data_IF_948419179575
#
_entry.id   IF_948419179575
#
_cell.length_a   1.000
_cell.length_b   1.000
_cell.length_c   1.000
_cell.angle_alpha   90.00
_cell.angle_beta   90.00
_cell.angle_gamma   90.00
#
_symmetry.space_group_name_H-M   'P 1'
#
loop_
_entity.id
_entity.type
_entity.pdbx_description
1 polymer ?
#
# COMPACT_ATOMS: atom_id res chain seq x y z
N UNK A 1 13.78 26.62 -1.47
CA UNK A 1 15.13 26.55 -2.50
C UNK A 1 16.05 25.58 -1.80
N UNK A 2 15.13 24.34 -1.25
CA UNK A 2 16.02 23.26 -0.39
C UNK A 2 15.29 21.44 -0.80
N UNK A 3 14.50 21.95 -1.84
CA UNK A 3 13.75 20.85 -2.33
C UNK A 3 14.91 19.30 -2.63
N UNK A 4 16.17 19.52 -3.22
CA UNK A 4 16.69 18.81 -3.69
C UNK A 4 17.00 17.28 -3.31
N UNK A 5 16.96 17.39 -1.78
CA UNK A 5 17.37 16.40 -0.97
C UNK A 5 16.32 15.93 0.24
N UNK A 6 14.79 15.94 -0.26
CA UNK A 6 14.18 15.62 0.67
C UNK A 6 13.75 14.20 0.38
N UNK A 7 13.71 13.77 1.43
CA UNK A 7 13.26 12.10 1.23
C UNK A 7 12.40 11.57 2.24
N UNK A 8 10.96 10.75 2.21
CA UNK A 8 10.14 10.53 2.71
C UNK A 8 10.56 9.60 3.57
N UNK A 9 10.75 9.21 4.70
CA UNK A 9 10.94 7.88 5.80
C UNK A 9 9.71 7.38 6.10
N UNK A 10 9.28 6.17 6.08
CA UNK A 10 8.10 5.49 6.31
C UNK A 10 8.17 4.53 7.49
N UNK A 11 7.68 4.18 8.47
CA UNK A 11 6.98 3.72 9.21
C UNK A 11 6.02 2.74 9.17
N UNK A 12 5.64 1.31 10.02
CA UNK A 12 4.70 1.06 9.75
C UNK A 12 3.81 0.95 11.40
N UNK A 13 2.92 0.85 11.21
CA UNK A 13 1.85 0.69 12.86
C UNK A 13 1.16 -0.59 13.10
N UNK A 14 1.46 -1.22 13.71
CA UNK A 14 -0.08 -2.00 13.94
C UNK A 14 -1.50 -1.61 15.23
N UNK A 15 -2.49 -0.93 14.85
CA UNK A 15 -3.10 -0.82 15.98
C UNK A 15 -3.85 -1.50 16.08
N UNK A 16 -3.85 -1.90 17.67
CA UNK A 16 -4.94 -3.08 18.40
C UNK A 16 -5.97 -2.37 18.23
N UNK A 17 -6.81 -2.28 17.15
CA UNK A 17 -8.03 -1.92 17.18
C UNK A 17 -8.79 -2.23 15.52
N UNK A 18 -10.22 -2.65 15.72
CA UNK A 18 -10.57 -2.90 14.15
C UNK A 18 -10.56 -1.93 13.83
N UNK A 19 -11.43 -1.79 12.35
CA UNK A 19 -11.20 -0.61 11.35
C UNK A 19 -12.39 0.28 11.54
N UNK A 20 -13.26 -0.28 11.91
CA UNK A 20 -14.85 0.64 12.44
C UNK A 20 -14.53 1.07 13.33
N UNK A 21 -13.80 0.79 14.61
CA UNK A 21 -13.30 1.74 15.75
C UNK A 21 -12.42 2.55 15.44
N UNK A 22 -11.80 2.37 14.91
CA UNK A 22 -10.42 3.51 14.37
C UNK A 22 -10.87 4.67 13.63
N UNK A 23 -11.42 4.46 12.97
CA UNK A 23 -12.00 5.43 12.05
C UNK A 23 -12.86 6.56 12.74
N UNK A 24 -13.67 5.54 13.73
CA UNK A 24 -14.23 6.59 14.54
C UNK A 24 -13.11 7.66 15.48
N UNK A 25 -12.40 6.75 16.40
CA UNK A 25 -11.19 7.18 17.31
C UNK A 25 -9.83 6.55 17.68
N UNK A 26 -9.28 6.94 16.94
CA UNK A 26 -7.74 5.79 16.90
C UNK A 26 -7.05 5.82 18.33
N UNK A 27 -7.03 4.73 18.49
CA UNK A 27 -6.02 4.46 19.96
C UNK A 27 -4.73 4.36 19.91
N UNK A 28 -4.27 5.60 20.07
CA UNK A 28 -2.95 6.33 19.78
C UNK A 28 -1.88 5.17 20.73
N UNK A 29 -2.52 5.05 22.23
CA UNK A 29 -1.35 4.36 22.93
C UNK A 29 -1.29 2.89 22.82
N UNK A 30 -2.06 2.15 21.63
CA UNK A 30 -2.04 0.63 21.62
C UNK A 30 -1.42 0.82 19.85
N UNK A 31 -0.28 1.20 20.22
CA UNK A 31 0.02 1.26 18.66
C UNK A 31 1.47 0.62 18.97
N UNK A 32 1.79 -0.75 18.28
CA UNK A 32 2.66 -0.87 17.98
C UNK A 32 3.65 -0.81 16.42
N UNK A 33 4.51 0.07 16.97
CA UNK A 33 5.38 0.54 15.57
C UNK A 33 6.33 -0.01 15.34
N UNK A 34 6.88 -0.64 14.38
CA UNK A 34 7.95 -1.31 13.63
C UNK A 34 8.62 -0.30 12.30
N UNK A 35 9.81 -0.55 12.67
CA UNK A 35 10.98 0.33 12.04
C UNK A 35 11.86 -0.21 10.78
N UNK A 36 12.58 -0.03 10.15
CA UNK A 36 13.35 -0.20 9.35
C UNK A 36 14.54 -0.57 10.01
N UNK A 37 15.63 -1.22 9.84
CA UNK A 37 17.30 -1.66 10.76
C UNK A 37 18.19 -0.37 10.61
N UNK A 38 17.82 -0.09 9.39
CA UNK A 38 18.83 1.80 8.79
C UNK A 38 18.46 2.67 8.64
N UNK A 39 18.53 4.16 9.08
CA UNK A 39 18.01 4.91 8.80
C UNK A 39 17.97 5.53 7.25
N UNK A 40 18.51 4.75 6.30
CA UNK A 40 18.78 5.16 4.91
C UNK A 40 16.96 3.84 4.29
N UNK A 41 16.60 3.08 4.62
CA UNK A 41 15.55 2.17 4.59
C UNK A 41 14.08 2.88 4.96
N UNK A 42 13.10 2.28 4.75
CA UNK A 42 11.37 2.34 5.00
C UNK A 42 10.85 0.89 4.78
N UNK A 43 10.16 1.35 5.64
CA UNK A 43 8.45 0.36 4.81
C UNK A 43 7.81 0.46 5.13
N UNK A 44 6.28 0.68 4.41
CA UNK A 44 5.71 1.04 4.17
C UNK A 44 4.52 0.31 3.50
N UNK A 45 3.25 0.95 3.47
CA UNK A 45 2.19 -0.01 2.64
C UNK A 45 1.64 -1.28 3.01
N UNK A 46 1.41 -1.44 4.65
CA UNK A 46 0.97 -2.28 5.58
C UNK A 46 -0.36 -3.02 4.72
N UNK A 47 -0.25 -4.63 4.39
CA UNK A 47 -1.37 -5.33 4.09
C UNK A 47 -1.38 -6.72 5.56
N UNK A 48 -2.70 -6.91 6.11
CA UNK A 48 -2.02 -8.26 6.95
C UNK A 48 -3.34 -9.55 6.53
N UNK A 49 -2.98 -10.27 6.37
CA UNK A 49 -4.18 -11.75 7.04
C UNK A 49 -3.67 -12.55 8.15
N UNK A 50 -4.46 -12.82 9.17
CA UNK A 50 -4.54 -13.76 10.51
C UNK A 50 -4.59 -15.07 9.49
N UNK A 51 -3.37 -16.33 10.34
CA UNK A 51 -3.44 -17.19 9.58
C UNK A 51 -3.07 -18.16 10.50
N UNK A 52 -3.42 -19.05 11.57
CA UNK A 52 -3.50 -20.04 12.45
C UNK A 52 -2.52 -19.54 13.83
N UNK A 53 -3.53 -18.63 13.95
CA UNK A 53 -3.67 -17.54 15.46
C UNK A 53 -2.19 -16.63 14.91
N UNK A 54 -1.40 -16.70 14.35
CA UNK A 54 -0.51 -15.49 13.38
C UNK A 54 -0.73 -14.65 12.61
N UNK A 55 -0.92 -13.24 12.97
CA UNK A 55 -0.83 -12.09 11.89
C UNK A 55 0.17 -12.04 10.95
N UNK A 56 0.32 -12.16 9.51
CA UNK A 56 1.44 -12.34 8.76
C UNK A 56 1.03 -10.54 7.93
N UNK A 57 2.01 -10.11 7.98
CA UNK A 57 2.04 -8.67 7.62
C UNK A 57 2.84 -7.99 6.50
N UNK A 58 2.49 -8.14 5.54
CA UNK A 58 3.01 -7.90 4.03
C UNK A 58 3.39 -6.02 4.11
N UNK A 59 4.69 -5.76 3.75
CA UNK A 59 5.22 -4.19 3.71
C UNK A 59 5.65 -4.22 2.07
N UNK A 60 5.88 -3.13 1.72
CA UNK A 60 6.91 -2.88 1.06
C UNK A 60 7.91 -1.99 2.03
N UNK A 61 9.49 -2.90 1.19
CA UNK A 61 10.79 -2.90 1.85
C UNK A 61 11.59 -1.95 0.64
N UNK A 62 12.19 -0.26 0.88
CA UNK A 62 12.51 0.05 0.32
C UNK A 62 14.56 0.56 0.81
N UNK A 63 15.26 0.23 0.48
CA UNK A 63 16.70 0.97 0.49
C UNK A 63 16.89 1.65 -0.58
N UNK A 64 17.39 3.10 0.18
CA UNK A 64 17.63 4.35 -0.76
C UNK A 64 18.56 4.40 -1.61
N UNK A 65 19.98 2.89 -1.05
CA UNK A 65 21.05 2.59 -1.80
C UNK A 65 20.49 1.93 -3.52
N UNK A 66 19.33 1.38 -3.13
CA UNK A 66 19.45 0.86 -4.83
C UNK A 66 18.01 1.27 -5.52
N UNK A 67 16.73 2.34 -4.54
CA UNK A 67 15.70 3.13 -5.28
C UNK A 67 14.67 1.53 -5.58
N UNK A 68 14.88 0.79 -5.02
CA UNK A 68 14.07 -0.33 -5.80
C UNK A 68 13.41 -1.19 -4.44
N UNK A 69 12.01 -0.76 -4.30
CA UNK A 69 10.68 -1.99 -3.69
C UNK A 69 11.16 -3.26 -3.75
N UNK A 70 10.81 -4.08 -2.60
CA UNK A 70 10.61 -5.23 -2.67
C UNK A 70 9.47 -5.63 -1.46
N UNK A 71 8.70 -6.75 -1.40
CA UNK A 71 8.11 -7.41 -0.77
C UNK A 71 8.59 -7.76 0.29
N UNK A 72 8.29 -7.69 1.71
CA UNK A 72 8.88 -8.57 2.83
C UNK A 72 7.66 -8.52 3.66
N UNK A 73 7.66 -9.77 4.61
CA UNK A 73 6.73 -10.77 5.14
C UNK A 73 7.14 -10.54 6.76
N UNK A 74 6.50 -9.69 7.50
CA UNK A 74 7.00 -9.76 9.11
C UNK A 74 5.37 -10.67 9.47
N UNK A 75 5.93 -11.55 10.92
CA UNK A 75 5.00 -12.53 11.60
C UNK A 75 5.00 -12.27 12.37
N UNK A 76 4.07 -12.23 13.13
CA UNK A 76 3.50 -12.10 14.48
C UNK A 76 3.09 -13.60 15.42
N UNK A 77 2.97 -13.49 16.35
CA UNK A 77 2.39 -14.61 17.44
C UNK A 77 0.71 -13.70 17.99
N UNK A 78 -0.09 -14.31 18.51
CA UNK A 78 -1.61 -13.92 18.69
C UNK A 78 -1.11 -12.87 19.64
N UNK A 79 0.31 -12.67 20.15
CA UNK A 79 0.56 -11.80 21.63
C UNK A 79 1.43 -10.50 20.88
N UNK A 80 1.48 -10.66 19.48
CA UNK A 80 2.26 -9.38 18.91
C UNK A 80 3.57 -9.38 19.22
N UNK A 81 4.18 -10.57 19.68
CA UNK A 81 5.61 -11.03 19.32
C UNK A 81 6.39 -11.12 18.12
N UNK A 82 7.18 -10.55 17.36
CA UNK A 82 7.35 -10.80 16.15
C UNK A 82 8.11 -12.11 16.22
N UNK A 83 7.72 -12.70 15.10
CA UNK A 83 8.80 -14.25 15.23
C UNK A 83 9.41 -14.30 13.90
N UNK A 84 9.18 -13.60 12.89
CA UNK A 84 10.13 -13.80 11.27
C UNK A 84 9.79 -12.14 10.89
N UNK A 85 10.83 -11.95 9.99
CA UNK A 85 10.81 -10.99 8.97
C UNK A 85 11.83 -11.36 7.69
N UNK A 86 11.24 -11.56 6.32
CA UNK A 86 11.28 -12.45 5.35
C UNK A 86 11.37 -11.23 4.18
N UNK A 87 12.01 -11.39 2.92
CA UNK A 87 11.66 -11.02 1.89
C UNK A 87 11.06 -12.45 1.31
N UNK A 88 9.64 -11.73 0.61
CA UNK A 88 8.90 -12.87 0.34
C UNK A 88 8.44 -12.51 -1.91
N UNK A 89 8.79 -11.77 -1.99
CA UNK A 89 8.98 -11.34 -3.40
C UNK A 89 9.51 -10.17 -3.50
N UNK A 90 10.25 -10.36 -4.97
CA UNK A 90 11.40 -9.39 -5.56
C UNK A 90 10.95 -9.82 -6.82
N UNK A 91 11.36 -8.63 -7.86
CA UNK A 91 11.36 -8.84 -9.11
C UNK A 91 12.77 -7.86 -9.89
N UNK A 92 12.79 -7.26 -11.07
CA UNK A 92 13.44 -6.60 -11.46
C UNK A 92 12.82 -5.10 -11.72
N UNK A 93 11.52 -5.00 -11.55
CA UNK A 93 10.59 -4.07 -11.37
C UNK A 93 10.82 -3.45 -9.68
N UNK A 94 10.37 -2.21 -9.47
CA UNK A 94 9.82 -1.84 -8.26
C UNK A 94 8.85 -2.62 -7.81
N UNK A 95 8.61 -3.00 -6.63
CA UNK A 95 7.60 -3.53 -5.78
C UNK A 95 7.07 -3.25 -4.65
N UNK A 96 5.88 -2.48 -4.62
CA UNK A 96 5.22 -1.81 -3.70
C UNK A 96 3.71 -2.04 -3.24
N UNK A 97 3.16 -1.70 -2.39
CA UNK A 97 1.52 -1.79 -2.25
C UNK A 97 0.98 -3.10 -1.87
N UNK A 98 1.45 -4.43 -1.46
CA UNK A 98 1.08 -5.65 -1.33
C UNK A 98 -0.39 -5.96 -1.38
N UNK A 99 -1.34 -5.77 -1.59
CA UNK A 99 -2.60 -6.33 -1.25
C UNK A 99 -2.99 -7.65 -1.47
N UNK A 100 -3.25 -7.60 -0.32
CA UNK A 100 -3.34 -9.32 0.41
C UNK A 100 -4.87 -9.96 0.08
N UNK A 101 -5.24 -10.80 -0.72
CA UNK A 101 -6.68 -11.62 -0.38
C UNK A 101 -6.55 -13.10 -0.68
N UNK A 102 -7.64 -13.14 0.40
CA UNK A 102 -8.05 -14.10 0.82
C UNK A 102 -9.33 -14.87 -0.12
N UNK A 103 -9.27 -15.66 -0.88
CA UNK A 103 -10.41 -16.24 -1.73
C UNK A 103 -10.66 -17.76 -1.74
N UNK A 104 -11.56 -18.17 -1.77
CA UNK A 104 -11.63 -19.56 -1.69
C UNK A 104 -10.57 -20.70 -1.20
N UNK A 105 -10.15 -20.67 0.25
CA UNK A 105 -9.02 -20.84 0.89
C UNK A 105 -7.79 -20.58 0.13
N UNK A 106 -7.37 -19.50 -0.69
CA UNK A 106 -6.35 -19.48 -1.35
C UNK A 106 -5.96 -18.38 -1.07
N UNK A 107 -4.64 -17.85 -0.98
CA UNK A 107 -4.11 -16.72 -0.74
C UNK A 107 -3.33 -16.03 -2.13
N UNK A 108 -3.40 -14.72 -2.55
CA UNK A 108 -3.55 -13.83 -3.98
C UNK A 108 -3.14 -12.36 -2.97
N UNK A 109 -1.82 -12.08 -3.70
CA UNK A 109 -1.27 -10.97 -3.88
C UNK A 109 -1.75 -10.19 -4.91
N UNK A 110 -1.66 -8.57 -5.07
CA UNK A 110 -1.62 -7.79 -6.20
C UNK A 110 -0.82 -6.89 -5.87
N UNK A 111 0.63 -7.15 -6.00
CA UNK A 111 1.38 -6.19 -5.48
C UNK A 111 1.14 -4.91 -6.52
N UNK A 112 2.02 -3.39 -6.55
CA UNK A 112 2.17 -2.69 -7.72
C UNK A 112 3.30 -2.87 -8.22
N UNK A 113 3.26 -2.90 -9.07
CA UNK A 113 4.61 -2.91 -10.22
C UNK A 113 4.41 -2.04 -11.60
N UNK A 114 4.11 -0.73 -11.10
CA UNK A 114 3.79 0.33 -12.53
C UNK A 114 4.83 0.53 -13.44
N UNK A 115 6.10 0.40 -12.82
CA UNK A 115 7.35 0.51 -13.88
C UNK A 115 7.25 -1.01 -14.82
N UNK A 116 6.84 -2.13 -14.45
CA UNK A 116 6.51 -3.15 -15.24
C UNK A 116 5.89 -2.85 -16.55
N UNK A 117 4.81 -1.68 -16.71
CA UNK A 117 3.99 -1.48 -17.26
C UNK A 117 2.55 -2.63 -17.20
N UNK A 118 3.11 -3.38 -16.24
CA UNK A 118 1.64 -4.90 -16.29
C UNK A 118 1.64 -4.77 -14.56
N UNK A 119 0.21 -5.19 -14.33
CA UNK A 119 0.43 -5.40 -13.15
C UNK A 119 -0.45 -7.21 -13.17
N UNK A 120 -0.35 -7.87 -11.95
CA UNK A 120 -0.27 -9.38 -11.89
C UNK A 120 -1.05 -9.75 -10.26
N UNK A 121 -1.80 -10.79 -10.70
CA UNK A 121 -2.25 -11.43 -9.76
C UNK A 121 -1.04 -12.56 -9.73
N UNK A 122 -0.93 -12.52 -8.33
CA UNK A 122 0.28 -13.37 -7.45
C UNK A 122 -0.35 -14.35 -6.84
N UNK A 123 -0.65 -15.90 -6.69
CA UNK A 123 -1.05 -17.11 -5.92
C UNK A 123 -0.17 -17.83 -4.98
N UNK A 124 -0.23 -17.41 -3.67
CA UNK A 124 0.68 -18.39 -2.77
C UNK A 124 0.87 -20.13 -2.90
N UNK A 125 2.27 -20.15 -3.45
CA UNK A 125 2.50 -21.57 -3.52
C UNK A 125 3.12 -22.67 -2.19
N UNK A 126 3.57 -21.56 -1.34
CA UNK A 126 4.21 -22.19 -0.02
C UNK A 126 4.23 -20.70 0.78
N UNK A 127 2.99 -20.73 1.60
CA UNK A 127 2.51 -19.43 2.45
C UNK A 127 3.76 -19.20 3.62
N UNK A 128 4.17 -18.34 3.82
CA UNK A 128 3.77 -16.42 3.11
C UNK A 128 5.36 -16.36 1.71
N UNK A 129 5.91 -17.33 1.91
CA UNK A 129 7.48 -17.52 1.48
C UNK A 129 7.61 -17.55 0.09
N UNK A 130 6.57 -18.05 -0.59
CA UNK A 130 6.37 -18.77 -2.16
C UNK A 130 5.45 -18.12 -3.25
N UNK A 131 5.61 -17.47 -4.24
CA UNK A 131 4.68 -16.76 -5.09
C UNK A 131 4.55 -17.02 -6.38
N UNK A 132 3.63 -17.46 -7.21
CA UNK A 132 3.72 -17.93 -8.41
C UNK A 132 2.90 -16.96 -9.10
N UNK A 133 3.64 -15.84 -10.23
CA UNK A 133 2.50 -15.33 -11.09
C UNK A 133 1.70 -16.33 -11.43
N UNK A 134 0.37 -16.22 -11.72
CA UNK A 134 -0.79 -16.73 -12.53
C UNK A 134 -1.57 -15.99 -13.66
N UNK A 135 -1.57 -14.22 -13.52
CA UNK A 135 -2.66 -13.98 -14.19
C UNK A 135 -2.05 -12.41 -14.37
N UNK A 136 -2.44 -11.81 -15.56
CA UNK A 136 -2.08 -10.35 -15.81
C UNK A 136 -3.58 -9.62 -15.35
N UNK A 137 -3.67 -8.85 -14.69
CA UNK A 137 -5.24 -8.21 -13.88
C UNK A 137 -6.03 -7.72 -15.01
N UNK A 138 -5.73 -6.86 -15.82
CA UNK A 138 -5.77 -6.14 -17.57
C UNK A 138 -4.87 -6.30 -17.97
N UNK A 139 -4.96 -7.03 -19.38
CA UNK A 139 -3.77 -6.59 -20.11
C UNK A 139 -3.36 -5.03 -20.49
N UNK A 140 -1.94 -5.18 -20.61
CA UNK A 140 -1.26 -4.15 -21.11
C UNK A 140 -1.47 -2.72 -20.09
N UNK A 141 -2.14 -2.85 -18.76
CA UNK A 141 -2.14 -2.27 -17.78
C UNK A 141 -1.29 -2.28 -16.78
N UNK A 142 -0.47 -1.42 -16.39
CA UNK A 142 -0.12 -0.90 -15.27
C UNK A 142 -0.90 -0.01 -14.18
N UNK A 143 -1.44 -0.52 -12.98
CA UNK A 143 -2.34 0.23 -11.98
C UNK A 143 -1.35 0.16 -11.17
N UNK A 144 -1.55 1.25 -10.11
CA UNK A 144 -1.30 1.61 -9.06
C UNK A 144 -2.17 1.85 -7.88
N UNK A 145 -1.84 1.22 -6.40
CA UNK A 145 -2.39 1.21 -5.54
C UNK A 145 -3.56 0.19 -5.68
N UNK A 146 -3.96 -0.67 -6.38
CA UNK A 146 -4.72 -1.68 -6.73
C UNK A 146 -5.59 -2.28 -5.09
N UNK A 147 -6.53 -1.44 -5.40
CA UNK A 147 -7.88 -2.40 -3.86
C UNK A 147 -8.72 -2.95 -4.10
N UNK A 148 -9.19 -4.03 -3.73
CA UNK A 148 -10.35 -5.12 -4.36
C UNK A 148 -10.77 -5.42 -3.04
N UNK A 149 -12.13 -5.73 -3.05
CA UNK A 149 -13.32 -6.01 -2.41
C UNK A 149 -14.42 -6.80 -2.92
N UNK A 150 -14.87 -7.91 -2.48
CA UNK A 150 -15.88 -8.79 -2.88
C UNK A 150 -17.16 -7.78 -2.34
N UNK A 151 -18.31 -7.43 -3.36
CA UNK A 151 -19.15 -6.51 -2.37
C UNK A 151 -20.49 -7.01 -3.73
N UNK A 152 -21.98 -7.70 -3.08
CA UNK A 152 -23.03 -7.68 -4.12
C UNK A 152 -22.77 -8.90 -4.93
N UNK A 153 -22.30 -9.70 -4.66
CA UNK A 153 -21.68 -10.85 -5.46
C UNK A 153 -20.98 -10.86 -6.98
N UNK A 154 -20.20 -9.08 -6.94
CA UNK A 154 -19.19 -9.30 -7.63
C UNK A 154 -17.47 -8.34 -7.05
N UNK A 155 -16.63 -8.77 -7.56
CA UNK A 155 -15.39 -7.93 -7.14
C UNK A 155 -15.52 -6.71 -7.85
N UNK A 156 -14.94 -5.71 -7.01
CA UNK A 156 -14.19 -4.42 -7.55
C UNK A 156 -13.00 -3.85 -6.91
N UNK A 157 -12.60 -3.07 -8.23
CA UNK A 157 -11.27 -3.06 -7.92
C UNK A 157 -11.22 -1.28 -8.29
N UNK A 158 -10.20 -0.85 -7.27
CA UNK A 158 -10.22 0.40 -7.00
C UNK A 158 -8.93 0.44 -7.47
N UNK A 159 -8.86 1.61 -8.72
CA UNK A 159 -6.95 2.03 -9.04
C UNK A 159 -6.18 3.56 -9.57
N UNK A 160 -5.07 3.66 -9.31
CA UNK A 160 -4.78 4.76 -9.84
C UNK A 160 -4.05 4.68 -11.10
N UNK A 161 -3.71 5.40 -12.70
CA UNK A 161 -3.18 5.09 -13.70
C UNK A 161 -1.47 5.94 -13.60
N UNK A 162 -0.83 5.37 -14.28
CA UNK A 162 0.74 6.35 -14.48
C UNK A 162 0.07 7.11 -15.80
N UNK A 163 0.82 8.48 -15.55
CA UNK A 163 0.97 9.54 -16.69
C UNK A 163 1.22 11.03 -16.00
N UNK A 164 1.40 11.54 -16.66
CA UNK A 164 1.73 13.22 -17.07
C UNK A 164 0.77 13.95 -16.05
N UNK A 165 0.78 14.81 -15.53
CA UNK A 165 0.59 16.03 -15.05
C UNK A 165 -0.43 15.82 -13.73
N UNK A 166 0.67 14.65 -12.84
CA UNK A 166 0.05 14.08 -11.30
C UNK A 166 -0.98 13.43 -11.66
N UNK A 167 -1.92 12.87 -12.75
CA UNK A 167 -2.36 11.42 -13.03
C UNK A 167 -2.82 10.32 -12.04
N UNK A 168 -1.73 10.04 -11.40
CA UNK A 168 -1.42 9.12 -10.79
C UNK A 168 -1.97 9.22 -9.41
N UNK A 169 -1.66 10.62 -9.02
CA UNK A 169 -3.00 11.01 -7.13
C UNK A 169 -3.92 11.48 -7.48
N UNK A 170 -4.57 12.10 -8.85
CA UNK A 170 -5.72 12.46 -8.81
C UNK A 170 -7.30 11.45 -9.52
N UNK A 171 -6.16 11.21 -10.22
CA UNK A 171 -7.69 9.94 -10.81
C UNK A 171 -7.86 8.64 -10.42
N UNK A 172 -9.11 8.45 -10.20
CA UNK A 172 -9.38 6.92 -9.66
C UNK A 172 -10.03 6.19 -10.74
N UNK A 173 -9.94 4.89 -11.18
CA UNK A 173 -10.32 3.85 -11.82
C UNK A 173 -11.00 2.50 -11.37
N UNK A 174 -11.77 2.30 -11.84
CA UNK A 174 -13.00 0.97 -11.42
C UNK A 174 -12.61 0.23 -12.66
N UNK A 175 -13.01 -1.04 -12.05
CA UNK A 175 -13.13 -2.74 -12.65
C UNK A 175 -13.88 -3.47 -11.56
N UNK A 176 -14.41 -4.15 -12.36
CA UNK A 176 -15.44 -5.12 -11.93
C UNK A 176 -15.38 -6.86 -12.43
N UNK A 177 -15.69 -7.50 -11.87
CA UNK A 177 -15.63 -9.07 -12.37
C UNK A 177 -16.51 -9.85 -11.47
N UNK A 178 -16.56 -11.27 -12.03
CA UNK A 178 -17.91 -11.84 -11.39
C UNK A 178 -16.75 -12.82 -10.58
N UNK A 179 -15.45 -13.48 -10.58
CA UNK A 179 -14.60 -13.59 -10.00
C UNK A 179 -13.07 -13.26 -9.77
N UNK A 180 -12.23 -13.48 -8.89
CA UNK A 180 -11.43 -12.85 -8.90
C UNK A 180 -10.38 -12.57 -9.85
N UNK A 181 -10.52 -14.13 -10.33
CA UNK A 181 -9.48 -14.69 -11.73
C UNK A 181 -10.41 -14.38 -12.90
N UNK A 182 -11.37 -14.31 -12.88
CA UNK A 182 -12.49 -13.31 -13.97
C UNK A 182 -11.63 -12.61 -14.85
N UNK A 183 -12.59 -12.41 -15.91
CA UNK A 183 -12.35 -11.19 -16.50
C UNK A 183 -12.69 -10.01 -16.34
N UNK A 184 -12.00 -9.08 -15.94
CA UNK A 184 -11.93 -7.73 -15.57
C UNK A 184 -12.33 -6.73 -16.60
N UNK A 185 -13.47 -5.75 -15.81
CA UNK A 185 -14.48 -4.76 -17.36
C UNK A 185 -14.38 -3.79 -16.53
N UNK A 186 -14.28 -2.72 -17.45
CA UNK A 186 -13.60 -1.56 -16.93
C UNK A 186 -15.33 -0.66 -16.76
N UNK A 187 -15.35 0.05 -16.06
CA UNK A 187 -16.40 0.71 -15.20
C UNK A 187 -16.37 1.79 -16.67
N UNK A 188 -17.77 1.91 -17.32
CA UNK A 188 -18.13 2.95 -17.61
C UNK A 188 -17.89 4.13 -17.98
N UNK A 189 -17.75 5.10 -16.83
CA UNK A 189 -17.56 6.57 -16.38
C UNK A 189 -15.73 6.51 -15.96
N UNK A 190 -14.70 5.63 -16.62
CA UNK A 190 -14.03 5.87 -15.84
C UNK A 190 -13.03 7.12 -16.88
N UNK A 191 -12.12 7.97 -15.67
CA UNK A 191 -11.96 8.16 -14.37
C UNK A 191 -13.25 8.52 -13.55
N UNK A 192 -13.43 8.01 -12.56
CA UNK A 192 -14.63 8.04 -11.51
C UNK A 192 -14.30 9.13 -10.70
N UNK A 193 -12.93 9.37 -11.04
CA UNK A 193 -12.99 11.01 -9.79
C UNK A 193 -11.59 11.22 -10.62
N UNK A 194 -11.55 12.52 -10.28
CA UNK A 194 -10.70 13.40 -10.89
C UNK A 194 -9.98 14.66 -9.30
N UNK A 195 -9.77 14.36 -8.41
CA UNK A 195 -9.15 14.69 -7.45
C UNK A 195 -8.30 14.48 -6.27
N UNK A 196 -7.24 15.42 -6.59
CA UNK A 196 -6.10 14.89 -5.78
C UNK A 196 -6.43 14.32 -3.79
N UNK A 197 -7.50 14.82 -3.49
CA UNK A 197 -7.89 14.59 -2.13
C UNK A 197 -8.50 12.77 -1.97
N UNK A 198 -9.28 13.04 -3.24
CA UNK A 198 -10.27 11.74 -3.14
C UNK A 198 -9.89 10.63 -4.14
N UNK A 199 -9.10 10.55 -4.70
CA UNK A 199 -9.02 9.37 -6.04
C UNK A 199 -8.16 8.11 -6.09
N UNK A 200 -6.59 8.70 -5.04
CA UNK A 200 -5.77 7.37 -5.08
C UNK A 200 -6.42 6.46 -4.03
N UNK A 201 -6.29 5.24 -4.02
CA UNK A 201 -6.21 4.35 -3.32
C UNK A 201 -5.41 4.35 -2.22
N UNK A 202 -5.82 4.06 -0.87
CA UNK A 202 -5.22 4.61 0.26
C UNK A 202 -5.18 2.93 1.31
N UNK A 203 -5.27 2.08 1.18
CA UNK A 203 -5.90 0.71 2.04
C UNK A 203 -6.97 -0.18 1.46
N UNK A 204 -7.25 -0.99 2.41
CA UNK A 204 -7.82 -1.85 2.30
C UNK A 204 -9.47 -1.79 2.45
N UNK A 205 -10.19 -1.88 0.84
CA UNK A 205 -11.79 -1.15 1.10
C UNK A 205 -12.18 -2.41 2.29
N UNK A 206 -13.85 -1.77 2.71
CA UNK A 206 -14.50 -2.59 4.09
C UNK A 206 -15.05 -2.04 4.12
N UNK A 207 -16.46 -3.21 4.58
CA UNK A 207 -17.87 -3.27 4.86
C UNK A 207 -18.47 -2.39 6.23
N UNK A 208 -18.94 -1.24 5.86
CA UNK A 208 -19.68 -1.19 7.24
C UNK A 208 -20.97 -0.41 6.86
N UNK A 209 -22.20 -1.06 7.81
CA UNK A 209 -23.41 -0.64 7.60
C UNK A 209 -23.84 -1.08 6.22
N UNK A 210 -23.44 -2.17 5.39
CA UNK A 210 -23.76 -2.77 4.65
C UNK A 210 -23.16 -1.87 3.31
N UNK A 211 -22.46 -0.62 3.26
CA UNK A 211 -21.65 -0.44 2.60
C UNK A 211 -20.27 -0.08 2.74
N UNK A 212 -19.78 0.32 1.45
CA UNK A 212 -18.33 0.14 0.76
C UNK A 212 -17.31 1.38 1.62
N UNK A 213 -16.24 1.46 2.25
CA UNK A 213 -15.27 2.33 2.98
C UNK A 213 -14.40 2.40 2.23
N UNK A 214 -14.06 3.66 1.33
CA UNK A 214 -12.72 3.38 0.44
C UNK A 214 -11.69 4.22 1.44
N UNK A 215 -10.47 3.67 1.73
CA UNK A 215 -9.88 4.24 2.45
C UNK A 215 -8.82 5.18 0.66
N UNK A 216 -8.74 6.48 0.71
CA UNK A 216 -7.78 7.25 -0.38
C UNK A 216 -7.13 7.96 0.25
N UNK A 217 -5.82 8.21 -0.37
CA UNK A 217 -4.59 9.32 -0.29
C UNK A 217 -5.03 10.56 -0.65
N UNK A 218 -4.94 11.34 0.16
CA UNK A 218 -4.93 12.81 0.34
C UNK A 218 -3.35 12.98 -0.09
N UNK A 219 -3.45 14.29 -1.28
CA UNK A 219 -1.99 14.35 -1.57
C UNK A 219 -1.07 16.04 -1.89
N UNK A 220 -2.41 16.40 -1.09
CA UNK A 220 -3.06 18.08 -1.62
C UNK A 220 -1.36 18.85 -0.95
N UNK A 221 -1.51 18.29 0.15
CA UNK A 221 -0.12 19.07 1.18
C UNK A 221 1.27 18.63 0.16
N UNK A 222 1.38 17.27 0.19
CA UNK A 222 2.42 16.41 -0.18
C UNK A 222 2.21 15.04 -0.28
N UNK A 223 2.79 14.21 -0.94
CA UNK A 223 2.72 12.88 -1.15
C UNK A 223 1.78 12.40 -0.42
N UNK A 224 1.07 11.18 0.06
CA UNK A 224 0.40 10.99 1.03
C UNK A 224 0.52 11.65 2.37
N UNK A 225 -0.35 12.79 2.70
CA UNK A 225 -0.05 13.95 3.59
C UNK A 225 -1.09 13.36 4.59
N UNK A 226 -2.29 12.51 4.29
CA UNK A 226 -3.08 11.89 5.17
C UNK A 226 -3.99 10.66 4.42
N UNK A 227 -5.14 10.12 4.94
CA UNK A 227 -6.02 9.36 4.33
C UNK A 227 -7.55 9.82 4.76
N UNK A 228 -8.17 10.20 3.55
CA UNK A 228 -9.51 9.86 3.66
C UNK A 228 -10.67 9.06 3.05
N UNK A 229 -11.27 8.67 3.93
CA UNK A 229 -12.33 7.57 3.98
C UNK A 229 -13.40 7.98 3.42
N UNK A 230 -13.75 7.47 1.97
CA UNK A 230 -14.91 7.51 1.53
C UNK A 230 -15.95 6.81 1.58
N UNK A 231 -17.19 6.79 1.77
CA UNK A 231 -18.59 6.36 1.98
C UNK A 231 -19.33 6.17 0.66
N UNK A 232 -19.21 4.81 -0.11
CA UNK A 232 -19.77 4.67 -1.39
C UNK A 232 -21.59 4.94 -1.38
N UNK A 233 -21.91 5.61 -2.04
CA UNK A 233 -23.50 5.45 -2.21
C UNK A 233 -24.04 4.59 -3.19
N UNK A 234 -23.27 4.45 -4.01
CA UNK A 234 -23.76 4.04 -5.26
C UNK A 234 -22.35 3.33 -5.92
N UNK A 235 -22.41 1.77 -6.72
CA UNK A 235 -21.42 1.73 -7.00
C UNK A 235 -22.34 0.34 -7.87
N UNK A 236 -22.43 0.50 -9.17
CA UNK A 236 -22.95 -0.51 -9.98
C UNK A 236 -21.88 -0.29 -11.57
N UNK A 237 -22.24 -0.95 -12.85
CA UNK A 237 -20.93 -0.95 -13.75
C UNK A 237 -21.06 0.63 -14.78
N UNK A 238 -21.95 1.09 -14.11
CA UNK A 238 -22.39 2.40 -14.44
C UNK A 238 -22.09 3.71 -13.94
N UNK A 239 -22.49 3.48 -12.60
CA UNK A 239 -22.71 4.23 -11.59
C UNK A 239 -22.05 4.75 -10.62
N UNK A 240 -20.89 5.23 -10.20
CA UNK A 240 -20.43 5.70 -9.08
C UNK A 240 -20.92 6.62 -8.17
N UNK A 241 -21.22 6.66 -6.86
CA UNK A 241 -21.17 8.01 -5.86
C UNK A 241 -20.81 7.68 -4.65
N UNK A 242 -19.93 8.66 -4.32
CA UNK A 242 -19.25 8.45 -2.52
C UNK A 242 -18.46 9.72 -1.69
N UNK A 243 -18.75 10.04 -0.60
CA UNK A 243 -19.05 11.09 -0.21
C UNK A 243 -18.08 10.60 0.88
N UNK A 244 -16.70 11.77 1.29
CA UNK A 244 -15.83 11.77 2.20
C UNK A 244 -16.42 12.30 3.62
N UNK A 245 -16.48 11.06 4.36
CA UNK A 245 -16.92 11.19 5.93
C UNK A 245 -16.00 11.35 7.07
N UNK A 246 -14.69 10.78 7.22
CA UNK A 246 -13.37 10.93 7.68
C UNK A 246 -12.35 11.15 7.06
N UNK A 247 -11.06 12.48 8.01
CA UNK A 247 -10.16 12.28 7.89
C UNK A 247 -9.00 11.53 8.62
N UNK A 248 -8.17 11.21 8.55
CA UNK A 248 -7.13 10.71 9.11
C UNK A 248 -5.92 11.18 8.86
N UNK A 249 -5.51 11.62 10.03
CA UNK A 249 -4.38 12.29 9.90
C UNK A 249 -2.65 11.95 10.31
N UNK A 250 -1.55 11.84 10.17
CA UNK A 250 -0.64 11.80 10.41
C UNK A 250 -0.20 11.78 12.01
N UNK A 251 -1.06 12.22 12.63
CA UNK A 251 -0.68 12.59 13.91
C UNK A 251 -0.81 11.76 15.04
N UNK A 252 -0.65 10.44 14.80
CA UNK A 252 -0.70 8.96 15.57
C UNK A 252 0.99 8.76 15.90
N UNK A 253 1.98 9.42 15.08
CA UNK A 253 3.39 9.32 15.66
C UNK A 253 3.99 10.91 15.81
N UNK A 254 4.51 10.84 17.31
CA UNK A 254 5.06 11.76 17.59
C UNK A 254 6.80 12.67 16.64
N UNK A 255 7.08 11.92 15.63
CA UNK A 255 8.12 12.06 15.20
C UNK A 255 7.78 12.33 13.30
N UNK A 256 6.86 10.55 12.85
CA UNK A 256 6.53 10.59 11.92
C UNK A 256 5.01 11.23 11.91
N UNK A 257 5.26 12.35 11.75
CA UNK A 257 3.79 13.13 11.51
C UNK A 257 3.83 14.03 10.39
N UNK A 258 4.87 13.89 9.20
CA UNK A 258 4.34 14.46 8.08
C UNK A 258 3.99 13.53 6.82
N UNK A 259 2.70 13.05 6.93
CA UNK A 259 1.87 12.17 6.08
C UNK A 259 1.90 10.09 6.70
N UNK A 260 0.29 10.33 5.94
CA UNK A 260 -0.29 8.67 6.21
C UNK A 260 -0.65 8.12 5.01
N UNK A 261 -0.21 7.52 4.31
CA UNK A 261 -0.64 7.35 3.43
C UNK A 261 -2.34 5.27 2.65
N UNK A 262 -1.32 4.83 4.28
CA UNK A 262 -2.15 3.64 3.82
C UNK A 262 -3.14 3.22 5.49
N UNK A 263 -4.26 3.09 4.98
CA UNK A 263 -5.00 2.77 6.66
C UNK A 263 -5.73 1.27 5.67
N UNK A 264 -5.50 0.06 6.63
CA UNK A 264 -5.66 -1.04 6.08
C UNK A 264 -6.05 -2.12 7.35
N UNK A 265 -8.09 -2.41 7.33
CA UNK A 265 -8.27 -3.67 8.32
C UNK A 265 -7.61 -4.60 8.52
N UNK A 266 -7.70 -5.23 9.29
CA UNK A 266 -7.39 -6.53 9.10
C UNK A 266 -8.11 -7.49 10.71
N UNK A 267 -9.19 -7.82 10.22
CA UNK A 267 -9.78 -8.34 11.56
C UNK A 267 -9.96 -7.36 12.59
N UNK A 268 -9.08 -7.59 13.72
CA UNK A 268 -9.21 -6.53 15.09
C UNK A 268 -8.32 -5.87 14.91
N UNK A 269 -7.16 -5.68 14.11
CA UNK A 269 -6.20 -4.60 13.98
C UNK A 269 -6.84 -3.72 12.95
N UNK A 270 -5.88 -2.66 12.97
CA UNK A 270 -5.64 -1.84 11.69
C UNK A 270 -4.06 -1.10 12.02
N UNK A 271 -4.13 -1.64 10.09
CA UNK A 271 -1.99 -1.34 10.16
C UNK A 271 -2.25 0.01 9.06
N UNK A 272 -1.38 0.70 9.63
CA UNK A 272 -0.85 2.19 9.39
C UNK A 272 0.36 2.37 8.64
N UNK A 273 0.76 3.38 7.74
CA UNK A 273 1.58 3.75 8.12
C UNK A 273 2.09 5.49 8.39
N UNK A 274 3.33 5.83 8.45
CA UNK A 274 3.29 7.14 8.95
C UNK A 274 4.85 7.13 8.47
N UNK A 275 4.69 8.71 7.91
CA UNK A 275 6.34 9.23 7.04
C UNK A 275 6.33 10.44 8.00
N UNK A 276 7.87 10.88 7.72
CA UNK A 276 8.74 11.85 8.18
C UNK A 276 9.39 12.09 7.21
N UNK A 277 9.84 13.76 7.24
CA UNK A 277 10.98 14.11 5.92
C UNK A 277 11.84 14.14 6.33
N UNK A 278 13.10 13.56 5.70
CA UNK A 278 14.32 13.51 6.26
C UNK A 278 15.34 14.58 5.29
N UNK A 279 16.08 15.61 5.78
CA UNK A 279 16.47 16.31 4.82
C UNK A 279 18.48 16.57 5.42
N UNK A 280 18.34 15.33 5.94
CA UNK A 280 19.69 14.98 6.43
C UNK A 280 20.96 14.65 5.35
N UNK A 281 22.16 15.34 5.48
CA UNK A 281 23.30 14.96 4.93
C UNK A 281 23.88 13.93 4.32
N UNK A 282 23.67 12.82 5.26
CA UNK A 282 23.63 11.69 4.60
C UNK A 282 23.21 11.09 3.64
N UNK A 283 22.26 12.12 3.06
CA UNK A 283 21.45 11.54 1.87
C UNK A 283 21.70 11.93 1.02
N UNK A 284 23.07 13.01 1.00
CA UNK A 284 23.92 13.23 -0.31
C UNK A 284 24.91 12.15 -0.13
N UNK A 285 25.44 11.84 0.71
CA UNK A 285 25.83 10.28 0.34
C UNK A 285 26.13 9.37 -0.08
N UNK A 286 24.34 9.02 0.39
CA UNK A 286 23.79 7.86 -0.15
C UNK A 286 23.67 8.10 -1.82
N UNK A 287 23.50 8.91 -2.45
CA UNK A 287 22.92 9.54 -3.53
C UNK A 287 24.20 9.87 -4.08
N UNK A 288 25.26 10.16 -3.84
CA UNK A 288 26.75 9.55 -4.40
C UNK A 288 27.00 8.45 -4.35
N UNK A 289 27.05 7.71 -4.01
CA UNK A 289 27.63 6.17 -3.76
C UNK A 289 26.30 5.78 -4.70
N UNK A 290 25.13 6.11 -4.92
CA UNK A 290 24.56 5.49 -5.66
C UNK A 290 24.85 5.67 -7.62
N UNK A 291 25.32 6.90 -7.60
CA UNK A 291 25.96 7.46 -8.92
C UNK A 291 26.69 6.87 -9.55
N UNK A 292 28.04 6.81 -8.26
CA UNK A 292 29.39 6.10 -8.69
C UNK A 292 29.50 4.63 -8.95
N UNK A 293 28.32 3.77 -7.74
CA UNK A 293 28.24 2.89 -8.19
C UNK A 293 27.39 1.88 -9.11
N UNK A 294 26.36 3.26 -10.48
CA UNK A 294 26.14 2.91 -11.54
C UNK A 294 27.75 2.25 -12.82
N UNK A 295 28.92 3.23 -12.02
CA UNK A 295 30.06 3.24 -12.87
C UNK A 295 30.67 1.98 -12.63
N UNK A 296 30.89 2.08 -11.11
CA UNK A 296 32.01 1.22 -10.65
C UNK A 296 31.18 -0.29 -10.00
N UNK A 297 30.55 -1.56 -10.70
CA UNK A 297 30.21 -2.10 -10.03
C UNK A 297 31.17 -3.22 -8.59
N UNK A 298 32.21 -3.01 -8.50
CA UNK A 298 33.07 -3.12 -7.76
C UNK A 298 32.49 -2.93 -5.82
N UNK A 299 31.97 -1.77 -6.03
CA UNK A 299 31.97 -0.63 -4.45
C UNK A 299 30.66 -1.12 -3.95
N UNK A 300 29.73 -2.13 -4.21
CA UNK A 300 28.60 -2.45 -3.69
C UNK A 300 29.03 -3.69 -2.58
N UNK A 301 30.46 -4.13 -2.78
CA UNK A 301 30.93 -5.38 -1.85
C UNK A 301 31.33 -4.48 -0.79
N UNK A 302 31.35 -3.85 -0.04
CA UNK A 302 32.03 -2.73 0.75
C UNK A 302 30.86 -2.80 1.80
N UNK A 303 30.80 -3.77 2.99
CA UNK A 303 30.04 -3.49 4.20
C UNK A 303 30.91 -2.52 4.95
N UNK A 304 29.61 -1.99 5.01
CA UNK A 304 30.06 -0.98 6.68
C UNK A 304 28.95 -0.80 7.35
#
# INVERSE_FOLDING_TARGET
MIKKYETDLWIVGIVKQPISEFIKKPNKKEIIWLYPEKSYQFIADPFGIWKNNKLYLFVEFLDYRYKKGRIDCIVFDKNFKKISNQNVLKNHSHLSYPFIIKDNNKIYMIPESSRSKKTYIYESIDFPLKWKRIKEVIPNTAMIDTSVIKYKNKWWMFYSLPGKNGRALKEMYIAYSDSLLGEWKLHSNNPVSNDIELSRPGGRPFILDNLIHLPVQDSKKTYGSQVNILKLSKLTPNDFKAIKIKTIKPNLHNIFSDGLHTVSGCEDVTLIDCKKHDFSKSRRWIDWQRKIGRFIPLIHKIKL
#
